data_IF_425522941848
#
_entry.id   IF_425522941848
#
_cell.length_a   1.000
_cell.length_b   1.000
_cell.length_c   1.000
_cell.angle_alpha   90.00
_cell.angle_beta   90.00
_cell.angle_gamma   90.00
#
_symmetry.space_group_name_H-M   'P 1'
#
loop_
_entity.id
_entity.type
_entity.pdbx_description
1 polymer ?
#
# COMPACT_ATOMS: atom_id res chain seq x y z
N UNK A 1 29.53 -24.38 -24.49
CA UNK A 1 28.73 -24.03 -24.06
C UNK A 1 28.35 -22.92 -23.74
N UNK A 2 28.45 -21.55 -24.79
CA UNK A 2 28.57 -20.28 -23.76
C UNK A 2 27.47 -19.89 -22.90
N UNK A 3 28.09 -19.34 -21.18
CA UNK A 3 27.37 -18.59 -20.63
C UNK A 3 26.20 -17.80 -20.97
N UNK A 4 24.63 -17.94 -21.01
CA UNK A 4 23.52 -17.21 -21.01
C UNK A 4 23.53 -15.36 -20.06
N UNK A 5 24.27 -14.91 -20.87
CA UNK A 5 24.53 -13.12 -20.37
C UNK A 5 23.00 -12.98 -19.96
N UNK A 6 22.39 -12.27 -18.90
CA UNK A 6 21.18 -11.97 -18.40
C UNK A 6 21.40 -9.93 -18.46
N UNK A 7 20.64 -9.35 -18.98
CA UNK A 7 20.61 -7.63 -18.94
C UNK A 7 19.58 -7.67 -17.82
N UNK A 8 19.34 -6.90 -16.83
CA UNK A 8 18.01 -6.23 -16.00
C UNK A 8 17.99 -4.80 -16.46
N UNK A 9 17.35 -4.50 -16.95
CA UNK A 9 16.96 -3.35 -16.24
C UNK A 9 15.51 -2.57 -15.72
N UNK A 10 16.36 -1.44 -14.68
CA UNK A 10 15.07 -1.33 -13.54
C UNK A 10 14.76 0.26 -13.81
N UNK A 11 13.33 0.34 -14.17
CA UNK A 11 12.79 1.44 -14.42
C UNK A 11 12.07 1.93 -13.23
N UNK A 12 12.32 3.52 -12.51
CA UNK A 12 11.87 4.16 -11.79
C UNK A 12 11.45 5.37 -11.72
N UNK A 13 10.04 5.43 -11.00
CA UNK A 13 9.29 6.88 -11.44
C UNK A 13 8.88 7.60 -10.26
N UNK A 14 8.96 8.88 -9.81
CA UNK A 14 8.50 9.30 -9.05
C UNK A 14 7.33 10.01 -9.00
N UNK A 15 5.92 10.46 -8.64
CA UNK A 15 4.51 11.18 -9.25
C UNK A 15 4.72 11.96 -7.76
N UNK A 16 4.61 13.04 -8.05
CA UNK A 16 4.47 14.28 -7.16
C UNK A 16 3.57 15.20 -7.54
N UNK A 17 2.39 15.45 -6.84
CA UNK A 17 1.36 16.87 -7.37
C UNK A 17 1.14 17.61 -6.22
N UNK A 18 0.86 19.13 -6.92
CA UNK A 18 0.31 19.83 -5.68
C UNK A 18 -1.31 19.87 -5.02
N UNK A 19 -2.07 20.68 -4.28
CA UNK A 19 -3.21 20.77 -4.20
C UNK A 19 -3.95 21.09 -5.51
N UNK A 20 -4.90 21.25 -6.00
CA UNK A 20 -5.48 21.92 -6.56
C UNK A 20 -5.06 23.56 -6.73
N UNK A 21 -4.61 24.23 -7.41
CA UNK A 21 -4.34 25.95 -6.80
C UNK A 21 -4.80 26.71 -8.26
N UNK A 22 -4.66 28.04 -8.29
CA UNK A 22 -5.37 29.10 -8.88
C UNK A 22 -4.10 29.01 -10.21
N UNK A 23 -4.00 30.01 -11.17
CA UNK A 23 -3.32 30.06 -12.17
C UNK A 23 -1.95 30.79 -12.07
N UNK A 24 -2.16 32.06 -10.95
CA UNK A 24 -1.58 32.42 -10.51
C UNK A 24 -0.23 32.13 -9.66
N UNK A 25 -0.39 31.17 -8.81
CA UNK A 25 0.07 29.74 -7.88
C UNK A 25 0.90 28.94 -8.65
N UNK A 26 0.67 28.51 -10.12
CA UNK A 26 1.12 27.79 -10.87
C UNK A 26 2.74 27.41 -11.14
N UNK A 27 3.60 29.02 -11.56
CA UNK A 27 5.11 29.01 -11.70
C UNK A 27 5.22 28.65 -10.00
N UNK A 28 5.14 29.04 -8.61
CA UNK A 28 5.58 28.76 -7.55
C UNK A 28 5.10 26.92 -7.41
N UNK A 29 4.30 26.45 -8.11
CA UNK A 29 3.81 25.22 -7.65
C UNK A 29 4.36 24.45 -8.31
N UNK A 30 5.35 24.53 -9.69
CA UNK A 30 5.83 23.82 -10.47
C UNK A 30 6.98 23.43 -9.75
N UNK A 31 7.87 24.72 -9.58
CA UNK A 31 9.28 24.81 -9.05
C UNK A 31 9.22 23.68 -8.14
N UNK A 32 8.28 23.90 -7.01
CA UNK A 32 8.25 22.86 -5.73
C UNK A 32 8.20 21.71 -6.08
N UNK A 33 7.41 21.30 -6.83
CA UNK A 33 6.57 20.14 -7.35
C UNK A 33 7.87 19.01 -8.01
N UNK A 34 8.40 19.96 -8.84
CA UNK A 34 9.72 19.55 -9.71
C UNK A 34 11.07 18.98 -8.70
N UNK A 35 11.15 19.62 -7.51
CA UNK A 35 12.35 19.65 -6.68
C UNK A 35 11.73 18.35 -6.02
N UNK A 36 10.64 18.52 -5.43
CA UNK A 36 9.77 17.16 -4.78
C UNK A 36 10.03 15.96 -5.05
N UNK A 37 9.78 15.86 -6.88
CA UNK A 37 10.06 14.87 -7.44
C UNK A 37 11.50 14.23 -7.59
N UNK A 38 12.49 15.35 -7.72
CA UNK A 38 13.67 15.16 -7.64
C UNK A 38 14.57 14.65 -6.68
N UNK A 39 13.66 14.86 -4.91
CA UNK A 39 14.23 14.43 -3.69
C UNK A 39 13.64 13.44 -3.63
N UNK A 40 12.56 12.96 -3.74
CA UNK A 40 11.73 11.75 -3.90
C UNK A 40 12.71 9.95 -4.62
N UNK A 41 12.96 11.23 -6.04
CA UNK A 41 13.79 10.21 -6.70
C UNK A 41 14.99 9.65 -6.16
N UNK A 42 15.48 10.49 -5.72
CA UNK A 42 17.05 10.68 -5.31
C UNK A 42 16.94 9.80 -3.81
N UNK A 43 15.62 9.65 -3.04
CA UNK A 43 15.56 8.78 -2.18
C UNK A 43 15.33 7.50 -2.73
N UNK A 44 14.27 7.35 -3.67
CA UNK A 44 13.56 5.92 -3.84
C UNK A 44 15.20 5.27 -4.62
N UNK A 45 15.96 5.77 -5.25
CA UNK A 45 17.43 5.33 -5.74
C UNK A 45 18.28 4.82 -4.45
N UNK A 46 18.07 5.39 -3.57
CA UNK A 46 18.58 4.77 -2.21
C UNK A 46 18.24 3.24 -1.64
N UNK A 47 17.25 3.53 -1.94
CA UNK A 47 16.42 2.13 -1.64
C UNK A 47 15.79 1.02 -2.52
N UNK A 48 16.59 1.46 -3.81
CA UNK A 48 16.18 0.36 -5.00
C UNK A 48 15.91 -1.01 -4.82
N UNK A 49 17.10 -1.81 -4.28
CA UNK A 49 17.19 -3.05 -3.56
C UNK A 49 16.56 -3.74 -2.75
N UNK A 50 15.68 -2.96 -2.08
CA UNK A 50 14.69 -2.78 -0.80
C UNK A 50 13.67 -2.75 -1.18
N UNK A 51 13.11 -1.69 -2.40
CA UNK A 51 11.71 -1.35 -2.74
C UNK A 51 10.83 -2.21 -2.84
N UNK A 52 10.98 -3.39 -3.15
CA UNK A 52 10.43 -4.31 -3.21
C UNK A 52 9.85 -5.36 -2.61
N UNK A 53 11.17 -5.42 -1.01
CA UNK A 53 10.74 -6.53 0.03
C UNK A 53 10.15 -5.44 0.49
N UNK A 54 10.25 -4.53 1.19
CA UNK A 54 9.42 -2.94 1.87
C UNK A 54 7.65 -3.46 1.63
N UNK A 55 7.51 -3.40 0.02
CA UNK A 55 6.22 -3.49 -0.69
C UNK A 55 5.71 -4.89 0.06
N UNK A 56 6.57 -5.96 -0.31
CA UNK A 56 5.90 -7.08 0.49
C UNK A 56 5.58 -7.35 1.75
N UNK A 57 5.91 -6.88 2.44
CA UNK A 57 6.44 -6.73 3.86
C UNK A 57 4.86 -5.38 4.63
N UNK A 58 5.08 -4.82 3.77
CA UNK A 58 3.62 -4.08 4.51
C UNK A 58 2.31 -4.75 3.22
N UNK A 59 2.26 -5.39 2.26
CA UNK A 59 1.14 -6.21 1.98
C UNK A 59 0.70 -7.37 2.95
N UNK A 60 1.70 -7.72 3.32
CA UNK A 60 1.91 -9.26 4.20
C UNK A 60 1.20 -8.77 5.45
N UNK A 61 1.16 -7.62 6.07
CA UNK A 61 1.02 -6.51 7.18
C UNK A 61 -1.00 -6.22 6.97
N UNK A 62 -0.71 -5.70 6.01
CA UNK A 62 -2.05 -5.36 5.59
C UNK A 62 -3.20 -6.35 5.37
N UNK A 63 -2.80 -7.77 4.96
CA UNK A 63 -3.55 -8.82 4.40
C UNK A 63 -3.17 -9.78 5.93
N UNK A 64 -3.07 -8.74 7.10
CA UNK A 64 -3.06 -10.10 8.47
C UNK A 64 -4.21 -10.24 8.78
N UNK A 65 -4.93 -9.91 8.75
CA UNK A 65 -6.93 -9.65 8.76
C UNK A 65 -7.27 -11.38 8.50
N UNK A 66 -6.46 -11.65 7.33
CA UNK A 66 -6.28 -13.32 7.14
C UNK A 66 -7.71 -14.19 6.67
N UNK A 67 -8.40 -13.40 5.91
CA UNK A 67 -9.66 -14.02 5.31
C UNK A 67 -9.19 -14.87 4.37
N UNK A 68 -9.28 -16.34 4.78
CA UNK A 68 -9.16 -17.56 3.58
C UNK A 68 -10.38 -18.47 3.69
N UNK A 69 -10.89 -19.16 2.54
CA UNK A 69 -11.80 -19.35 2.50
C UNK A 69 -11.42 -21.40 1.42
N UNK A 70 -11.76 -22.66 2.25
CA UNK A 70 -11.27 -23.29 1.21
C UNK A 70 -11.97 -23.81 -0.39
N UNK A 71 -10.95 -24.01 -0.71
CA UNK A 71 -11.04 -24.49 -2.17
C UNK A 71 -12.40 -25.24 -2.72
N UNK A 72 -13.29 -24.61 -3.32
CA UNK A 72 -14.37 -25.51 -4.16
C UNK A 72 -14.31 -26.03 -5.25
N UNK A 73 -14.93 -27.08 -5.40
CA UNK A 73 -14.93 -27.67 -6.55
C UNK A 73 -15.86 -27.37 -7.33
N UNK A 74 -17.45 -26.85 -6.58
CA UNK A 74 -18.08 -26.74 -7.21
C UNK A 74 -18.21 -25.94 -8.58
N UNK A 75 -19.03 -25.94 -9.71
CA UNK A 75 -19.02 -25.13 -10.37
C UNK A 75 -19.34 -24.06 -10.87
N UNK A 76 -18.89 -22.86 -10.73
CA UNK A 76 -19.30 -21.35 -10.23
C UNK A 76 -19.00 -21.09 -9.29
N UNK A 77 -18.04 -22.31 -8.62
CA UNK A 77 -17.54 -21.77 -7.30
C UNK A 77 -16.64 -20.57 -7.67
N UNK A 78 -17.05 -19.25 -5.93
CA UNK A 78 -15.79 -18.49 -5.68
C UNK A 78 -14.55 -18.65 -4.99
N UNK A 79 -13.28 -18.74 -5.74
CA UNK A 79 -12.46 -19.21 -4.29
C UNK A 79 -11.58 -18.24 -4.25
N UNK A 80 -10.03 -18.71 -3.51
CA UNK A 80 -9.26 -17.97 -2.99
C UNK A 80 -8.49 -16.93 -3.96
N UNK A 81 -8.68 -17.19 -5.42
CA UNK A 81 -8.08 -16.37 -6.38
C UNK A 81 -8.88 -15.29 -6.92
N UNK A 82 -10.18 -15.31 -7.10
CA UNK A 82 -10.76 -14.50 -7.32
C UNK A 82 -11.01 -13.25 -5.76
N UNK A 83 -11.23 -13.96 -4.59
CA UNK A 83 -11.44 -13.23 -3.35
C UNK A 83 -9.98 -12.57 -2.90
N UNK A 84 -9.31 -13.53 -3.68
CA UNK A 84 -7.93 -12.28 -3.14
C UNK A 84 -7.29 -11.41 -3.83
N UNK A 85 -7.76 -11.42 -5.19
CA UNK A 85 -7.81 -10.43 -6.24
C UNK A 85 -8.98 -9.32 -5.47
N UNK A 86 -10.02 -9.73 -5.41
CA UNK A 86 -10.82 -8.40 -5.17
C UNK A 86 -10.19 -7.95 -3.74
N UNK A 87 -9.97 -8.50 -2.72
CA UNK A 87 -9.51 -7.56 -1.57
C UNK A 87 -8.11 -6.82 -1.97
N UNK A 88 -7.15 -7.41 -2.99
CA UNK A 88 -6.02 -6.67 -3.58
C UNK A 88 -6.62 -5.50 -3.88
N UNK A 89 -7.47 -5.87 -4.99
CA UNK A 89 -8.50 -4.18 -5.38
C UNK A 89 -8.65 -2.97 -4.37
N UNK A 90 -9.57 -3.69 -3.57
CA UNK A 90 -10.35 -2.53 -2.64
C UNK A 90 -9.31 -2.16 -1.34
N UNK A 91 -8.27 -2.84 -1.13
CA UNK A 91 -7.19 -2.39 -0.26
C UNK A 91 -6.28 -1.26 -1.00
N UNK A 92 -5.61 -1.58 -2.47
CA UNK A 92 -5.01 -0.68 -3.19
C UNK A 92 -5.78 0.75 -3.51
N UNK A 93 -7.12 0.97 -3.24
CA UNK A 93 -7.39 2.29 -3.70
C UNK A 93 -7.44 2.98 -2.32
N UNK A 94 -6.95 3.07 -1.08
CA UNK A 94 -6.81 3.55 -0.05
C UNK A 94 -5.61 3.40 0.72
N UNK A 95 -5.01 4.64 0.73
CA UNK A 95 -3.91 4.40 1.22
C UNK A 95 -3.64 4.49 2.65
N UNK A 96 -2.61 3.68 3.26
CA UNK A 96 -2.59 3.08 4.35
C UNK A 96 -1.77 4.16 5.59
N UNK A 97 -2.56 5.03 6.45
CA UNK A 97 -1.79 6.11 6.76
C UNK A 97 -0.85 5.55 7.93
N UNK A 98 -0.89 4.42 8.35
CA UNK A 98 -0.06 3.48 9.74
C UNK A 98 1.08 3.26 8.97
N UNK A 99 1.19 2.68 7.78
CA UNK A 99 2.08 2.04 6.92
C UNK A 99 3.01 3.14 6.18
N UNK A 100 2.86 4.28 5.84
CA UNK A 100 3.15 5.87 5.36
C UNK A 100 4.28 6.49 6.28
N UNK A 101 6.07 6.35 5.39
CA UNK A 101 6.67 6.96 6.46
C UNK A 101 6.93 8.56 6.93
N UNK A 102 6.11 9.14 6.15
CA UNK A 102 5.35 10.71 6.48
C UNK A 102 4.71 11.03 7.44
N UNK A 103 3.93 9.56 7.92
CA UNK A 103 2.96 9.65 8.79
C UNK A 103 3.38 9.93 10.21
N UNK A 104 3.30 11.16 11.06
CA UNK A 104 4.07 11.21 12.09
C UNK A 104 3.79 9.96 13.46
N UNK A 105 4.66 9.78 14.37
CA UNK A 105 4.41 8.86 15.17
C UNK A 105 3.36 9.16 16.53
N UNK A 106 2.98 10.33 16.98
CA UNK A 106 1.74 10.29 17.39
C UNK A 106 0.35 9.87 16.40
N UNK A 107 0.31 10.19 15.65
CA UNK A 107 -0.71 9.90 14.24
C UNK A 107 -0.50 8.02 14.39
N UNK A 108 0.40 7.52 14.24
CA UNK A 108 0.58 5.87 14.17
C UNK A 108 0.60 5.35 15.36
N UNK A 109 0.44 5.85 16.27
CA UNK A 109 0.01 5.37 17.71
C UNK A 109 -1.49 5.37 17.90
N UNK A 110 -2.31 6.77 17.46
CA UNK A 110 -3.56 6.82 17.53
C UNK A 110 -4.21 6.12 16.72
N UNK A 111 -3.63 5.34 15.44
CA UNK A 111 -3.87 4.91 14.58
C UNK A 111 -4.36 3.63 15.76
N UNK A 112 -2.87 2.67 15.83
CA UNK A 112 -2.84 1.36 16.55
C UNK A 112 -4.02 1.40 17.43
N UNK A 113 -4.37 2.59 18.28
CA UNK A 113 -4.96 2.42 19.33
C UNK A 113 -6.30 2.25 18.82
N UNK A 114 -7.17 2.80 17.73
CA UNK A 114 -7.96 2.58 16.96
C UNK A 114 -8.32 0.73 16.42
N UNK A 115 -7.40 1.03 16.25
CA UNK A 115 -7.61 -0.85 15.66
C UNK A 115 -7.99 -1.63 16.68
N UNK A 116 -7.58 -1.54 18.07
CA UNK A 116 -7.71 -2.35 18.88
C UNK A 116 -9.19 -2.16 19.60
N UNK A 117 -9.88 -1.08 19.17
CA UNK A 117 -11.21 -0.93 19.52
C UNK A 117 -12.33 -2.57 19.00
N UNK A 118 -12.15 -3.50 19.52
CA UNK A 118 -13.14 -4.17 18.64
C UNK A 118 -14.45 -4.27 19.54
N UNK A 119 -15.42 -3.21 18.78
CA UNK A 119 -16.81 -3.04 19.91
C UNK A 119 -17.10 -4.54 19.85
N UNK A 120 -17.08 -4.67 21.25
CA UNK A 120 -17.61 -6.02 21.35
C UNK A 120 -18.90 -6.40 20.84
N UNK A 121 -19.73 -6.39 19.57
CA UNK A 121 -21.08 -6.73 19.42
C UNK A 121 -21.71 -7.79 19.35
N UNK A 122 -20.61 -8.72 19.89
CA UNK A 122 -20.92 -10.06 20.13
C UNK A 122 -20.95 -10.84 21.94
N UNK A 123 -21.61 -9.75 22.91
CA UNK A 123 -21.37 -10.18 23.85
C UNK A 123 -22.97 -10.19 24.70
N UNK A 124 -24.14 -10.40 23.40
CA UNK A 124 -25.22 -10.86 24.25
C UNK A 124 -25.01 -12.36 23.70
N UNK A 125 -26.19 -13.22 25.11
CA UNK A 125 -26.06 -14.83 25.17
C UNK A 125 -26.68 -15.37 23.86
N UNK A 126 -26.09 -16.15 23.14
CA UNK A 126 -26.44 -16.87 22.22
C UNK A 126 -27.35 -18.01 22.80
N UNK A 127 -28.67 -18.25 23.15
CA UNK A 127 -29.92 -18.56 23.43
C UNK A 127 -30.62 -18.73 22.22
N UNK A 128 -30.31 -20.48 21.44
CA UNK A 128 -31.31 -20.37 21.05
C UNK A 128 -30.63 -22.16 20.67
#
# INVERSE_FOLDING_TARGET
VEARSTLTLEVLTTVNYSKPSTQGDYAKNKDIVEKNAIENMKKALLKVQTLKEDHIKIWQQLWSTGFTISYSKAVDAINGDKINATMFYVLSQVPSPYHDETTPYEKKMELANSLFYAEGCYSGYHTL
#
